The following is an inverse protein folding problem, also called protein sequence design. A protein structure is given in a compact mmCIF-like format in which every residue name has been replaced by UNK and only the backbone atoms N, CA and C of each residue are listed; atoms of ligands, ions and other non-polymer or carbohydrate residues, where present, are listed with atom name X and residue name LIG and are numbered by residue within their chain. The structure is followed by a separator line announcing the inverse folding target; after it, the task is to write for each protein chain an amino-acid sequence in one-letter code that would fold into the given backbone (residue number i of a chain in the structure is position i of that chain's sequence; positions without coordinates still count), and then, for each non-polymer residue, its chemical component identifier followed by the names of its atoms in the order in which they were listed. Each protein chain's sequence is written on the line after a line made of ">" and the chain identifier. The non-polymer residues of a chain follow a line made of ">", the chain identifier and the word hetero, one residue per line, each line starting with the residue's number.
data_IF_949169012970
#
_entry.id   IF_949169012970
#
_cell.length_a   1.000
_cell.length_b   1.000
_cell.length_c   1.000
_cell.angle_alpha   90.00
_cell.angle_beta   90.00
_cell.angle_gamma   90.00
#
_symmetry.space_group_name_H-M   'P 1'
#
loop_
_entity.id
_entity.type
_entity.pdbx_description
1 polymer ?
#
# COMPACT_ATOMS: atom_id res chain seq x y z
N UNK A 1 -9.90 -16.77 2.18
CA UNK A 1 -9.25 -16.00 1.57
C UNK A 1 -10.32 -14.26 1.72
N UNK A 2 -10.14 -13.84 2.86
CA UNK A 2 -11.18 -12.97 3.36
C UNK A 2 -10.61 -11.89 3.75
N UNK A 3 -9.58 -11.03 3.17
CA UNK A 3 -9.22 -9.66 3.37
C UNK A 3 -9.17 -9.23 2.47
N UNK A 4 -10.54 -7.85 1.41
CA UNK A 4 -10.65 -7.09 0.66
C UNK A 4 -9.19 -6.40 0.38
N UNK A 5 -8.31 -6.14 -1.09
CA UNK A 5 -6.88 -6.05 -1.37
C UNK A 5 -6.88 -4.71 -2.33
N UNK A 6 -6.16 -4.16 -2.00
CA UNK A 6 -5.71 -2.91 -3.15
C UNK A 6 -6.01 -3.59 -4.40
N UNK A 7 -5.21 -5.25 -5.13
CA UNK A 7 -5.43 -5.10 -6.12
C UNK A 7 -6.71 -6.23 -6.21
N UNK A 8 -7.28 -6.46 -5.70
CA UNK A 8 -8.89 -7.26 -5.65
C UNK A 8 -10.22 -6.38 -6.13
N UNK A 9 -10.14 -6.06 -7.23
CA UNK A 9 -11.55 -4.99 -7.24
C UNK A 9 -12.93 -5.42 -7.11
N UNK A 10 -12.86 -6.63 -6.49
CA UNK A 10 -13.93 -7.44 -6.92
C UNK A 10 -14.20 -8.29 -5.22
N UNK A 11 -15.26 -8.29 -4.53
CA UNK A 11 -15.54 -9.22 -3.73
C UNK A 11 -15.46 -10.90 -4.54
N UNK A 12 -15.13 -11.66 -3.86
CA UNK A 12 -14.76 -13.04 -5.00
C UNK A 12 -16.50 -13.56 -4.79
N UNK A 13 -17.12 -13.16 -4.24
CA UNK A 13 -18.71 -13.36 -4.48
C UNK A 13 -19.49 -13.01 -5.20
N UNK A 14 -18.34 -12.08 -6.09
CA UNK A 14 -19.02 -11.23 -7.79
C UNK A 14 -18.30 -12.03 -8.65
N UNK A 15 -17.39 -12.98 -8.43
CA UNK A 15 -16.49 -13.08 -9.61
C UNK A 15 -16.95 -13.88 -11.05
N UNK A 16 -18.61 -14.50 -10.95
CA UNK A 16 -19.26 -14.67 -12.10
C UNK A 16 -19.71 -13.38 -12.74
N UNK A 17 -20.06 -12.45 -12.34
CA UNK A 17 -20.27 -11.07 -12.94
C UNK A 17 -18.57 -10.33 -13.46
N UNK A 18 -17.87 -9.98 -13.20
CA UNK A 18 -16.47 -9.82 -13.51
C UNK A 18 -16.04 -10.38 -14.53
N UNK A 19 -16.29 -12.19 -14.56
CA UNK A 19 -15.55 -12.58 -15.40
C UNK A 19 -16.24 -12.46 -16.50
N UNK A 20 -17.40 -12.54 -16.70
CA UNK A 20 -18.71 -11.80 -18.05
C UNK A 20 -18.28 -10.51 -18.30
N UNK A 21 -18.02 -9.82 -18.08
CA UNK A 21 -17.58 -8.52 -17.92
C UNK A 21 -16.70 -8.67 -18.64
N UNK A 22 -15.25 -9.36 -18.05
CA UNK A 22 -14.29 -9.30 -19.15
C UNK A 22 -14.19 -10.22 -20.41
N UNK A 23 -14.82 -10.76 -20.64
CA UNK A 23 -15.31 -11.81 -22.10
C UNK A 23 -16.04 -11.06 -23.31
N UNK A 24 -17.40 -10.09 -22.49
CA UNK A 24 -17.83 -9.11 -23.04
C UNK A 24 -16.98 -7.59 -23.22
N UNK A 25 -15.41 -7.53 -22.40
CA UNK A 25 -14.73 -6.41 -22.82
C UNK A 25 -15.54 -5.39 -22.57
N UNK A 26 -16.42 -5.41 -21.67
CA UNK A 26 -17.19 -4.54 -20.31
C UNK A 26 -16.31 -4.20 -19.29
N UNK A 27 -14.74 -3.72 -19.18
CA UNK A 27 -13.65 -3.91 -18.43
C UNK A 27 -12.58 -2.48 -18.88
N UNK A 28 -12.01 -1.98 -17.76
CA UNK A 28 -10.73 -1.23 -17.87
C UNK A 28 -9.80 -1.78 -17.46
N UNK A 29 -8.39 -1.37 -18.28
CA UNK A 29 -7.58 -1.95 -18.09
C UNK A 29 -6.63 -0.76 -16.83
N UNK A 30 -6.02 -1.02 -15.90
CA UNK A 30 -4.77 -0.01 -15.14
C UNK A 30 -3.22 -0.82 -15.41
N UNK A 31 -2.94 -0.14 -15.65
CA UNK A 31 -0.95 -0.34 -15.73
C UNK A 31 -0.26 -0.23 -15.01
N UNK A 32 -0.30 -1.46 -13.56
CA UNK A 32 0.53 -1.18 -12.58
C UNK A 32 1.76 -0.87 -12.51
N UNK A 33 2.57 0.04 -12.27
CA UNK A 33 4.39 -0.20 -12.15
C UNK A 33 4.78 -0.89 -11.18
N UNK A 34 5.64 -1.46 -11.66
CA UNK A 34 6.50 -2.52 -10.84
C UNK A 34 8.27 -1.90 -10.94
N UNK A 35 8.23 -2.67 -9.45
CA UNK A 35 9.85 -2.55 -9.44
C UNK A 35 10.69 -3.36 -10.27
N UNK A 36 12.37 -3.40 -10.01
CA UNK A 36 13.38 -4.40 -10.67
C UNK A 36 14.61 -3.73 -9.90
N UNK A 37 15.30 -4.64 -9.14
CA UNK A 37 15.61 -4.73 -8.12
C UNK A 37 17.28 -5.57 -8.67
N UNK A 38 18.52 -5.31 -8.58
CA UNK A 38 19.74 -5.79 -8.46
C UNK A 38 20.68 -5.62 -7.32
N UNK A 39 21.35 -6.82 -7.45
CA UNK A 39 22.39 -6.57 -5.88
C UNK A 39 23.67 -6.47 -6.53
N UNK A 40 24.68 -5.98 -6.16
CA UNK A 40 26.07 -5.63 -5.98
C UNK A 40 26.97 -6.01 -5.16
N UNK A 41 28.10 -6.31 -5.32
CA UNK A 41 29.39 -6.43 -4.79
C UNK A 41 29.68 -4.92 -4.55
N UNK A 42 30.72 -4.56 -3.89
CA UNK A 42 31.15 -3.11 -3.83
C UNK A 42 32.22 -2.51 -4.36
N UNK A 43 32.82 -3.64 -5.78
CA UNK A 43 33.35 -3.22 -6.89
C UNK A 43 32.73 -3.24 -8.17
N UNK A 44 31.22 -3.70 -7.69
CA UNK A 44 29.95 -2.97 -8.70
C UNK A 44 30.07 -4.42 -9.12
N UNK A 45 30.43 -5.71 -9.10
CA UNK A 45 29.98 -6.97 -9.88
C UNK A 45 28.51 -7.51 -9.33
N UNK A 46 27.28 -7.80 -10.21
CA UNK A 46 26.05 -8.47 -9.54
C UNK A 46 26.27 -9.33 -8.73
N UNK A 47 25.59 -9.62 -7.79
CA UNK A 47 25.23 -10.35 -6.59
C UNK A 47 24.39 -11.78 -7.69
N UNK A 48 24.83 -12.55 -7.35
CA UNK A 48 23.55 -14.10 -7.80
C UNK A 48 23.50 -14.44 -9.23
N UNK A 49 23.16 -15.98 -9.10
CA UNK A 49 22.53 -16.43 -10.73
C UNK A 49 21.57 -16.24 -11.02
N UNK A 50 20.64 -15.03 -10.49
CA UNK A 50 19.54 -15.23 -10.67
C UNK A 50 18.49 -13.92 -11.38
N UNK A 51 19.50 -13.18 -11.83
CA UNK A 51 18.79 -11.89 -12.79
C UNK A 51 18.22 -11.48 -12.31
N UNK A 52 18.14 -9.86 -12.64
CA UNK A 52 16.89 -8.80 -12.52
C UNK A 52 15.78 -9.24 -11.49
N UNK A 53 15.72 -9.42 -10.54
CA UNK A 53 13.77 -9.27 -10.01
C UNK A 53 12.66 -8.14 -10.52
N UNK A 54 11.74 -8.61 -10.77
CA UNK A 54 10.91 -7.55 -10.64
C UNK A 54 9.52 -7.91 -9.60
N UNK A 55 9.15 -7.07 -8.89
CA UNK A 55 8.33 -7.14 -7.75
C UNK A 55 6.96 -5.86 -8.10
N UNK A 56 6.25 -6.17 -7.48
CA UNK A 56 4.93 -5.46 -7.64
C UNK A 56 4.74 -4.17 -6.72
N UNK A 57 5.21 -4.73 -5.24
CA UNK A 57 4.89 -3.31 -3.84
C UNK A 57 6.08 -2.44 -3.57
N UNK A 58 6.99 -3.09 -3.06
CA UNK A 58 8.48 -2.94 -2.57
C UNK A 58 9.50 -3.80 -2.11
N UNK A 59 10.07 -3.50 -1.99
CA UNK A 59 11.97 -3.55 -1.48
C UNK A 59 11.61 -2.94 -0.44
N UNK A 60 12.33 -3.78 1.27
CA UNK A 60 12.87 -2.80 2.27
C UNK A 60 13.91 -3.60 2.44
N UNK A 61 14.65 -2.70 2.94
CA UNK A 61 16.23 -3.42 3.25
C UNK A 61 16.16 -2.61 4.82
N UNK A 62 16.14 -3.77 5.91
CA UNK A 62 15.97 -3.46 6.82
C UNK A 62 16.84 -4.39 7.77
N UNK A 63 17.35 -4.14 9.18
CA UNK A 63 18.04 -4.62 10.83
C UNK A 63 17.46 -6.29 10.54
N UNK A 64 16.76 -6.61 10.33
CA UNK A 64 15.74 -8.15 9.99
C UNK A 64 16.09 -8.11 11.54
N UNK A 65 16.61 -9.15 12.25
CA UNK A 65 16.67 -9.58 13.49
C UNK A 65 17.87 -9.47 14.75
N UNK A 66 18.44 -8.62 13.66
CA UNK A 66 19.80 -7.55 14.15
C UNK A 66 19.31 -6.75 15.32
N UNK A 67 19.61 -6.45 16.70
CA UNK A 67 19.35 -6.02 18.01
C UNK A 67 19.84 -4.63 17.27
N UNK A 68 20.74 -3.89 16.45
CA UNK A 68 21.49 -2.53 16.28
C UNK A 68 20.67 -2.21 14.84
N UNK A 69 20.35 -0.84 14.48
CA UNK A 69 19.90 0.14 13.52
C UNK A 69 20.97 -0.51 12.31
N UNK A 70 20.33 -0.23 11.30
CA UNK A 70 21.26 -0.66 9.88
C UNK A 70 21.88 0.95 9.56
N UNK A 71 22.89 1.00 8.92
CA UNK A 71 23.54 2.45 8.61
C UNK A 71 23.08 1.93 7.10
N UNK A 72 22.61 2.69 6.07
CA UNK A 72 22.29 2.67 4.72
C UNK A 72 22.50 4.10 3.74
N UNK A 73 23.22 4.19 3.03
CA UNK A 73 23.50 5.33 2.16
C UNK A 73 22.67 5.38 0.93
N UNK A 74 21.71 6.04 0.84
CA UNK A 74 20.52 6.10 -0.52
C UNK A 74 21.30 7.10 -1.42
N UNK A 75 21.33 6.76 -2.67
CA UNK A 75 21.64 7.78 -3.39
C UNK A 75 20.70 7.57 -4.86
N UNK A 76 20.60 8.65 -5.56
CA UNK A 76 19.85 8.69 -6.33
C UNK A 76 20.36 9.40 -8.01
N UNK A 77 19.93 8.76 -8.71
CA UNK A 77 21.06 8.63 -10.48
C UNK A 77 22.60 9.00 -9.79
N UNK A 78 23.03 8.00 -9.11
CA UNK A 78 24.25 7.97 -8.61
C UNK A 78 24.59 9.37 -7.65
N UNK A 79 23.89 9.85 -7.66
CA UNK A 79 24.16 11.40 -6.17
C UNK A 79 23.44 11.03 -5.13
N UNK A 80 24.74 11.25 -3.46
CA UNK A 80 24.14 10.84 -2.65
C UNK A 80 23.04 11.87 -1.88
N UNK A 81 21.99 10.97 -1.22
CA UNK A 81 20.82 11.95 -0.87
C UNK A 81 21.17 11.98 0.47
N UNK A 82 21.53 10.94 1.60
CA UNK A 82 21.34 10.65 2.65
C UNK A 82 22.37 10.19 3.28
N UNK A 83 22.31 9.67 4.48
CA UNK A 83 22.72 8.10 5.47
C UNK A 83 21.89 8.25 6.35
N UNK A 84 21.10 7.43 6.24
CA UNK A 84 19.86 7.10 7.30
C UNK A 84 20.79 6.12 8.17
N UNK A 85 20.40 6.56 9.72
CA UNK A 85 20.76 5.31 10.48
C UNK A 85 19.19 4.66 11.21
N UNK A 86 18.38 4.17 10.70
CA UNK A 86 17.24 3.68 11.31
C UNK A 86 16.87 2.01 10.96
N UNK A 87 15.93 1.38 11.57
CA UNK A 87 15.43 0.10 11.67
C UNK A 87 15.53 -0.40 9.92
N UNK A 88 15.74 0.48 8.96
CA UNK A 88 15.78 0.10 7.41
C UNK A 88 14.97 1.60 6.63
N UNK A 89 15.06 1.19 5.60
CA UNK A 89 14.52 2.07 4.29
C UNK A 89 13.81 1.39 3.17
N UNK A 90 12.28 1.62 2.78
CA UNK A 90 11.82 0.61 1.50
C UNK A 90 12.00 1.63 0.71
N UNK A 91 11.72 0.96 -0.57
CA UNK A 91 11.50 1.77 -2.22
C UNK A 91 10.17 1.16 -2.20
N UNK A 92 9.28 2.14 -2.45
CA UNK A 92 8.05 1.41 -3.28
C UNK A 92 7.37 1.84 -4.73
N UNK A 93 6.51 0.93 -5.04
CA UNK A 93 5.84 1.53 -6.47
C UNK A 93 4.84 2.50 -5.80
N UNK A 94 3.89 2.99 -6.98
CA UNK A 94 2.78 3.96 -6.23
C UNK A 94 1.75 2.49 -5.84
N UNK A 95 1.97 1.51 -6.25
CA UNK A 95 0.92 0.60 -5.65
C UNK A 95 1.02 0.03 -4.48
N UNK A 96 2.52 -0.28 -3.90
CA UNK A 96 3.54 -0.49 -2.58
C UNK A 96 3.07 0.91 -1.61
N UNK A 97 2.68 2.30 -2.21
CA UNK A 97 2.71 2.93 -1.39
C UNK A 97 1.25 2.71 0.02
N UNK A 98 0.42 1.96 -0.40
CA UNK A 98 -0.99 1.37 0.57
C UNK A 98 -0.31 -0.20 1.40
N UNK A 99 1.04 -0.47 1.07
CA UNK A 99 1.83 -2.16 2.05
C UNK A 99 2.34 -1.44 3.11
N UNK A 100 3.36 -1.88 2.99
CA UNK A 100 4.45 -1.94 3.88
C UNK A 100 5.06 0.28 3.72
N UNK A 101 4.98 0.61 3.19
CA UNK A 101 5.63 2.08 3.24
C UNK A 101 4.82 2.33 3.54
N UNK A 102 3.19 2.67 3.88
CA UNK A 102 2.08 3.11 4.48
C UNK A 102 2.18 3.05 5.88
N UNK A 103 2.36 1.61 6.52
CA UNK A 103 2.74 1.51 7.84
C UNK A 103 3.76 2.14 8.46
N UNK A 104 4.86 2.08 7.25
CA UNK A 104 6.33 3.01 7.86
C UNK A 104 5.82 4.66 7.57
N UNK A 105 5.05 4.94 7.67
CA UNK A 105 4.57 6.57 7.52
C UNK A 105 4.79 6.97 5.95
N UNK A 106 5.01 6.57 4.97
CA UNK A 106 4.78 6.65 3.86
C UNK A 106 3.87 7.56 3.15
N UNK A 107 3.26 8.03 1.86
CA UNK A 107 2.16 8.37 1.90
C UNK A 107 1.68 7.76 0.45
N UNK A 108 -0.02 7.62 0.57
CA UNK A 108 -0.79 7.08 -0.18
C UNK A 108 -0.72 7.77 -1.68
N UNK A 109 -0.39 6.73 -2.45
CA UNK A 109 0.26 7.30 -3.71
C UNK A 109 -0.88 6.89 -4.68
N UNK A 110 -1.28 7.67 -5.91
CA UNK A 110 -2.47 6.78 -6.67
C UNK A 110 -1.58 6.10 -7.37
N UNK A 111 -1.98 4.71 -8.12
CA UNK A 111 -1.20 4.11 -8.96
C UNK A 111 -1.08 4.39 -10.06
N UNK A 112 -1.99 5.58 -11.02
CA UNK A 112 -1.43 6.18 -11.87
C UNK A 112 -0.31 7.09 -12.05
N UNK A 113 0.49 7.48 -10.64
CA UNK A 113 1.28 8.17 -10.39
C UNK A 113 2.08 7.58 -11.10
N UNK A 114 3.36 8.68 -11.77
CA UNK A 114 4.84 8.13 -12.57
C UNK A 114 5.74 8.41 -11.04
N UNK A 115 5.53 7.59 -10.04
CA UNK A 115 6.72 7.80 -9.21
C UNK A 115 7.13 6.82 -8.40
N UNK A 116 8.42 6.62 -7.98
CA UNK A 116 9.40 5.84 -6.71
C UNK A 116 8.83 6.88 -5.28
N UNK A 117 8.68 5.83 -4.24
CA UNK A 117 8.98 6.37 -2.96
C UNK A 117 9.78 5.76 -2.05
N UNK A 118 10.68 6.51 -1.53
CA UNK A 118 11.82 6.04 -0.60
C UNK A 118 10.71 6.55 0.81
N UNK A 119 11.09 5.61 1.60
CA UNK A 119 10.23 5.35 2.78
C UNK A 119 11.46 5.25 4.23
N UNK A 120 11.71 6.02 4.94
CA UNK A 120 12.43 5.41 5.93
C UNK A 120 11.45 4.49 7.48
N UNK A 121 12.33 3.59 8.14
CA UNK A 121 11.62 3.28 8.87
C UNK A 121 11.90 3.62 9.93
N UNK A 122 11.37 4.03 11.16
CA UNK A 122 11.79 4.66 12.49
C UNK A 122 13.17 5.39 12.38
N UNK A 123 13.20 6.29 11.55
CA UNK A 123 14.61 6.41 11.50
C UNK A 123 15.35 7.39 12.99
N UNK A 124 16.36 7.19 13.04
CA UNK A 124 16.89 8.28 14.03
C UNK A 124 16.64 9.85 13.84
N UNK A 125 16.98 10.29 12.93
CA UNK A 125 16.83 11.22 11.93
C UNK A 125 15.72 12.03 12.30
N UNK A 126 15.03 13.00 12.78
CA UNK A 126 13.66 13.56 13.45
C UNK A 126 13.41 14.61 12.03
N UNK A 127 14.43 14.92 10.75
CA UNK A 127 13.68 15.40 9.97
C UNK A 127 13.51 14.34 8.71
N UNK A 128 14.10 13.18 9.28
CA UNK A 128 13.93 12.38 7.40
C UNK A 128 12.58 12.33 7.27
N UNK A 129 12.21 12.54 6.13
CA UNK A 129 10.24 12.09 6.01
C UNK A 129 10.49 11.77 4.45
N UNK A 130 9.53 10.56 4.27
CA UNK A 130 9.30 10.24 2.99
C UNK A 130 8.98 11.06 1.81
N UNK A 131 9.91 10.70 0.85
CA UNK A 131 9.98 11.03 -0.46
C UNK A 131 9.70 10.45 -1.67
N UNK A 132 8.99 11.43 -2.74
CA UNK A 132 8.27 10.75 -3.88
C UNK A 132 9.79 11.07 -5.14
N UNK A 133 10.26 10.42 -5.78
CA UNK A 133 11.25 10.50 -6.80
C UNK A 133 10.28 10.28 -8.00
N UNK A 134 11.24 11.30 -9.17
CA UNK A 134 10.51 10.42 -10.26
C UNK A 134 10.76 8.95 -10.71
N UNK A 135 10.23 8.36 -11.46
CA UNK A 135 9.69 6.59 -11.85
C UNK A 135 11.20 6.47 -13.05
N UNK A 136 11.84 7.35 -13.75
CA UNK A 136 12.77 7.30 -14.12
C UNK A 136 14.24 7.14 -13.41
N UNK A 137 14.44 7.89 -12.05
CA UNK A 137 15.15 7.98 -11.52
C UNK A 137 15.74 6.01 -10.86
N UNK A 138 17.22 6.03 -10.54
CA UNK A 138 17.50 5.03 -10.11
C UNK A 138 18.00 5.17 -8.85
N UNK A 139 17.70 3.69 -8.00
CA UNK A 139 17.83 4.62 -6.44
C UNK A 139 19.19 3.07 -6.12
N UNK A 140 20.30 3.61 -4.97
CA UNK A 140 21.25 2.82 -4.92
C UNK A 140 21.09 2.83 -3.60
N UNK A 141 20.90 1.87 -2.48
CA UNK A 141 20.89 1.41 -1.60
C UNK A 141 21.95 1.03 -0.72
N UNK A 142 23.16 1.33 -0.03
CA UNK A 142 24.06 0.80 0.33
C UNK A 142 24.40 0.43 1.44
N UNK A 143 24.60 -0.84 2.21
CA UNK A 143 25.42 -0.77 3.54
C UNK A 143 26.89 -0.33 3.52
N UNK A 144 26.47 0.96 4.33
CA UNK A 144 28.20 1.48 4.69
C UNK A 144 28.82 0.37 5.35
N UNK A 145 29.79 1.07 4.97
CA UNK A 145 30.74 -0.46 5.48
C UNK A 145 31.41 -0.41 7.08
N UNK A 146 30.85 1.15 7.66
CA UNK A 146 31.17 0.92 9.27
C UNK A 146 29.82 0.54 9.76
N UNK A 147 28.85 0.10 8.97
CA UNK A 147 27.53 -0.27 10.07
C UNK A 147 28.00 -1.87 10.58
N UNK A 148 27.65 -1.91 11.54
CA UNK A 148 27.90 -2.59 12.74
C UNK A 148 26.78 -4.25 12.39
N UNK A 149 26.03 -4.18 11.44
CA UNK A 149 25.34 -5.41 11.28
C UNK A 149 25.17 -5.45 9.76
N UNK A 150 24.52 -6.40 9.48
CA UNK A 150 24.15 -7.10 7.69
C UNK A 150 22.60 -6.51 7.85
N UNK A 151 21.98 -6.33 6.68
CA UNK A 151 20.66 -6.23 6.48
C UNK A 151 19.96 -7.01 5.62
N UNK A 152 18.98 -7.41 6.31
CA UNK A 152 17.76 -8.28 5.49
C UNK A 152 17.06 -7.51 4.52
N UNK A 153 17.45 -8.10 2.96
CA UNK A 153 16.51 -7.71 2.20
C UNK A 153 15.00 -8.39 2.12
N UNK A 154 13.95 -7.74 1.93
CA UNK A 154 12.95 -8.40 1.92
C UNK A 154 12.47 -7.50 0.84
N UNK A 155 11.19 -8.37 -0.01
CA UNK A 155 10.92 -8.37 -1.57
C UNK A 155 9.23 -8.79 -1.45
N UNK A 156 7.99 -7.86 -1.47
CA UNK A 156 6.64 -8.17 -1.08
C UNK A 156 6.52 -9.17 -0.36
N UNK A 157 6.77 -8.64 0.61
CA UNK A 157 6.97 -9.07 2.03
C UNK A 157 7.40 -10.88 1.86
N UNK A 158 8.53 -10.80 1.49
CA UNK A 158 9.39 -12.19 1.13
C UNK A 158 11.06 -12.07 1.59
N UNK A 159 11.33 -12.69 2.58
CA UNK A 159 12.71 -12.39 2.73
C UNK A 159 13.47 -13.22 1.83
N UNK A 160 14.36 -12.31 1.42
CA UNK A 160 15.13 -12.65 -0.02
C UNK A 160 16.90 -13.00 0.25
N UNK A 161 17.55 -12.66 0.69
CA UNK A 161 18.55 -12.57 1.33
C UNK A 161 19.57 -11.31 2.14
N UNK A 162 20.63 -11.47 2.79
CA UNK A 162 21.35 -10.51 3.65
C UNK A 162 22.21 -9.75 2.66
N UNK A 163 22.38 -8.79 3.20
CA UNK A 163 23.40 -7.61 2.73
C UNK A 163 24.79 -7.42 3.34
N UNK A 164 25.72 -7.45 3.12
CA UNK A 164 26.99 -6.95 3.79
C UNK A 164 27.28 -5.70 3.55
N UNK A 165 27.88 -5.32 4.90
CA UNK A 165 28.50 -3.52 4.68
C UNK A 165 29.16 -3.31 3.14
N UNK A 166 29.05 -2.70 2.17
CA UNK A 166 29.71 -2.30 1.52
C UNK A 166 28.83 -3.21 0.18
N UNK A 167 28.08 -3.86 0.36
CA UNK A 167 27.15 -4.45 -0.89
C UNK A 167 26.11 -3.17 -1.24
N UNK A 168 25.74 -3.25 -2.10
CA UNK A 168 24.26 -2.36 -2.28
C UNK A 168 23.37 -3.24 -3.10
N UNK A 169 22.11 -2.77 -2.74
CA UNK A 169 21.18 -2.99 -3.91
C UNK A 169 20.78 -1.70 -4.98
N UNK A 170 20.59 -1.96 -5.95
CA UNK A 170 19.95 -1.04 -6.71
C UNK A 170 18.53 -1.66 -7.37
N UNK A 171 17.61 -0.45 -7.60
CA UNK A 171 16.32 -0.27 -7.63
C UNK A 171 16.05 0.59 -8.60
N UNK A 172 15.07 0.47 -9.42
CA UNK A 172 14.74 1.48 -10.39
C UNK A 172 13.30 0.79 -11.13
N UNK A 173 12.42 1.68 -11.84
CA UNK A 173 11.12 1.10 -12.37
C UNK A 173 11.61 0.01 -13.36
N UNK A 174 10.97 -0.93 -13.22
CA UNK A 174 10.79 -1.82 -14.33
C UNK A 174 9.99 -1.68 -15.80
N UNK A 175 10.94 -2.01 -17.15
CA UNK A 175 9.84 -1.94 -18.17
C UNK A 175 8.90 -2.09 -18.20
N UNK A 176 8.31 -3.16 -17.61
CA UNK A 176 7.27 -4.16 -17.80
C UNK A 176 5.99 -4.12 -16.71
N UNK A 177 5.75 -3.25 -16.70
CA UNK A 177 3.99 -2.79 -16.07
C UNK A 177 2.82 -3.73 -16.19
N UNK A 178 2.25 -4.46 -15.30
CA UNK A 178 1.50 -5.27 -14.91
C UNK A 178 0.40 -4.82 -15.23
N UNK A 179 -0.79 -5.30 -16.58
CA UNK A 179 -2.10 -5.27 -16.83
C UNK A 179 -2.70 -5.82 -15.92
N UNK A 180 -3.56 -5.22 -14.98
CA UNK A 180 -4.63 -5.28 -13.81
C UNK A 180 -6.36 -4.91 -14.29
N UNK A 181 -7.15 -5.56 -14.33
CA UNK A 181 -8.52 -5.43 -14.41
C UNK A 181 -9.10 -4.88 -13.43
N UNK A 182 -10.27 -3.64 -14.33
CA UNK A 182 -10.48 -2.91 -12.96
C UNK A 182 -12.09 -2.53 -13.56
N UNK A 183 -12.96 -2.32 -12.39
CA UNK A 183 -14.41 -2.11 -12.77
C UNK A 183 -14.70 -1.28 -14.03
N UNK A 184 -15.62 -1.95 -14.79
CA UNK A 184 -16.58 -1.02 -15.78
C UNK A 184 -16.97 0.26 -15.01
N UNK A 185 -16.24 1.29 -16.01
CA UNK A 185 -17.14 2.89 -15.62
C UNK A 185 -18.55 2.85 -15.41
N UNK A 186 -19.43 3.31 -14.87
CA UNK A 186 -20.84 3.42 -14.61
C UNK A 186 -21.92 3.71 -15.86
N UNK A 187 -20.62 4.90 -16.42
CA UNK A 187 -21.07 5.93 -17.57
C UNK A 187 -20.75 4.80 -19.05
N UNK A 188 -20.35 3.42 -19.05
CA UNK A 188 -20.32 1.93 -19.91
C UNK A 188 -21.55 1.97 -20.45
N UNK A 189 -23.22 2.30 -19.57
CA UNK A 189 -24.15 1.81 -20.22
C UNK A 189 -23.91 2.07 -21.72
N UNK A 190 -24.63 1.22 -22.79
CA UNK A 190 -24.98 1.24 -24.07
C UNK A 190 -26.31 2.01 -23.61
N UNK A 191 -26.56 3.55 -24.27
CA UNK A 191 -27.38 3.93 -24.39
C UNK A 191 -28.60 3.24 -24.69
N UNK A 192 -29.37 2.35 -24.30
CA UNK A 192 -30.73 1.78 -24.59
C UNK A 192 -31.15 2.84 -25.53
N UNK A 193 -31.44 3.26 -26.41
CA UNK A 193 -32.48 3.80 -27.32
C UNK A 193 -33.79 3.32 -26.62
N UNK A 194 -34.53 4.78 -26.25
CA UNK A 194 -35.70 4.40 -25.88
C UNK A 194 -36.67 4.16 -26.84
N UNK A 195 -37.22 2.74 -26.50
CA UNK A 195 -38.81 2.82 -26.77
C UNK A 195 -39.54 3.38 -25.58
N UNK A 196 -40.53 4.17 -26.39
CA UNK A 196 -41.31 5.05 -25.57
C UNK A 196 -42.02 4.38 -24.71
N UNK A 197 -42.63 5.84 -23.33
CA UNK A 197 -44.33 5.40 -22.81
C UNK A 197 -43.88 6.92 -21.79
N UNK A 198 -45.01 7.65 -22.02
CA UNK A 198 -45.36 8.93 -21.49
C UNK A 198 -46.31 8.36 -20.27
N UNK A 199 -46.15 9.06 -19.45
CA UNK A 199 -46.61 8.80 -17.76
C UNK A 199 -46.27 9.07 -16.90
N UNK A 200 -46.39 10.09 -15.74
CA UNK A 200 -47.46 10.94 -15.13
C UNK A 200 -46.69 12.05 -14.32
N UNK A 201 -46.68 13.09 -14.15
CA UNK A 201 -46.82 14.00 -13.27
C UNK A 201 -47.21 13.92 -12.28
N UNK A 202 -46.51 13.59 -10.97
CA UNK A 202 -46.93 13.89 -9.53
C UNK A 202 -45.72 14.47 -8.63
N UNK A 203 -46.42 15.42 -8.01
CA UNK A 203 -46.17 16.85 -7.73
C UNK A 203 -45.89 16.24 -5.91
N UNK A 204 -44.25 16.38 -5.67
CA UNK A 204 -43.89 16.59 -4.30
C UNK A 204 -42.72 17.47 -4.28
N UNK A 205 -42.56 18.44 -3.24
CA UNK A 205 -41.19 19.23 -3.06
C UNK A 205 -40.19 18.88 -2.40
N UNK A 206 -39.23 18.12 -3.19
CA UNK A 206 -37.89 17.47 -2.50
C UNK A 206 -37.21 18.72 -2.42
N UNK A 207 -36.17 18.97 -1.47
CA UNK A 207 -35.55 19.77 -0.66
C UNK A 207 -34.22 19.83 -1.54
N UNK A 208 -33.55 20.65 -2.08
CA UNK A 208 -32.40 21.02 -2.55
C UNK A 208 -31.43 20.80 -1.38
N UNK A 209 -30.59 19.74 -2.01
CA UNK A 209 -29.03 19.12 -1.52
C UNK A 209 -28.15 20.05 -2.56
N UNK A 210 -27.98 20.93 -2.69
CA UNK A 210 -26.91 22.10 -3.39
C UNK A 210 -25.84 21.29 -2.99
N UNK A 211 -25.24 20.29 -3.34
CA UNK A 211 -23.97 19.64 -2.91
C UNK A 211 -23.34 18.96 -4.41
N UNK A 212 -23.44 20.10 -6.12
CA UNK A 212 -22.92 19.09 -6.70
C UNK A 212 -21.39 19.44 -6.36
N UNK A 213 -20.55 17.78 -6.77
CA UNK A 213 -19.18 18.42 -6.12
C UNK A 213 -19.03 18.87 -7.67
N UNK A 214 -18.25 20.11 -7.55
CA UNK A 214 -17.44 21.07 -8.43
C UNK A 214 -16.33 19.92 -8.52
N UNK A 215 -16.36 19.99 -9.94
CA UNK A 215 -15.11 19.30 -11.08
C UNK A 215 -14.59 18.33 -11.25
N UNK A 216 -15.68 17.36 -10.86
CA UNK A 216 -15.41 15.40 -11.53
C UNK A 216 -15.34 15.79 -12.86
N UNK A 217 -14.53 15.55 -13.61
CA UNK A 217 -14.24 15.07 -15.30
C UNK A 217 -15.48 13.53 -15.46
N UNK A 218 -15.94 13.61 -16.26
CA UNK A 218 -17.41 13.36 -16.56
C UNK A 218 -16.26 11.68 -17.18
N UNK A 219 -15.29 11.90 -17.90
CA UNK A 219 -14.33 10.83 -18.24
C UNK A 219 -13.82 10.08 -17.58
N UNK A 220 -13.71 10.67 -15.94
CA UNK A 220 -13.24 9.49 -15.30
C UNK A 220 -14.55 9.23 -13.99
N UNK A 221 -14.87 8.07 -14.84
CA UNK A 221 -16.11 7.45 -14.29
C UNK A 221 -15.56 6.86 -12.71
N UNK A 222 -16.38 7.66 -11.72
CA UNK A 222 -16.31 7.26 -10.31
C UNK A 222 -15.33 6.94 -9.80
N UNK A 223 -14.41 7.32 -9.51
CA UNK A 223 -12.64 6.84 -9.30
C UNK A 223 -12.58 5.95 -8.43
N UNK A 224 -12.93 4.42 -9.09
CA UNK A 224 -12.57 3.28 -8.03
C UNK A 224 -11.41 2.93 -6.90
N UNK A 225 -10.29 4.18 -7.27
CA UNK A 225 -8.91 3.68 -6.09
C UNK A 225 -10.12 5.03 -5.19
N UNK A 226 -10.73 5.69 -5.24
CA UNK A 226 -11.36 6.88 -4.42
C UNK A 226 -12.24 6.09 -3.21
N UNK A 227 -13.08 5.16 -4.00
CA UNK A 227 -13.84 4.48 -3.27
C UNK A 227 -13.01 3.13 -2.63
N UNK A 228 -11.62 2.83 -2.93
CA UNK A 228 -11.25 1.71 -2.73
C UNK A 228 -10.50 1.94 -1.10
N UNK A 229 -9.99 3.64 -1.26
CA UNK A 229 -9.14 4.22 0.00
C UNK A 229 -10.44 4.46 1.12
N UNK A 230 -11.31 4.59 0.86
CA UNK A 230 -12.22 5.35 1.67
C UNK A 230 -13.09 3.75 2.34
N UNK A 231 -13.09 2.60 1.57
CA UNK A 231 -13.28 1.49 2.10
C UNK A 231 -12.68 0.78 2.84
N UNK A 232 -11.53 0.26 2.32
CA UNK A 232 -10.34 -0.20 2.57
C UNK A 232 -9.17 0.08 3.91
N UNK A 233 -9.10 1.87 3.66
CA UNK A 233 -8.00 2.29 4.61
C UNK A 233 -8.83 2.81 5.47
N UNK A 234 -10.25 3.07 5.43
CA UNK A 234 -11.08 4.02 6.03
C UNK A 234 -10.68 5.47 6.27
N UNK A 235 -10.17 5.62 5.24
CA UNK A 235 -9.18 7.09 5.02
C UNK A 235 -10.10 8.28 5.42
N UNK A 236 -11.60 8.59 5.39
CA UNK A 236 -12.01 9.45 6.40
C UNK A 236 -13.10 9.08 7.45
N UNK A 237 -12.92 7.71 8.13
CA UNK A 237 -13.24 7.45 9.37
C UNK A 237 -12.79 8.73 10.33
N UNK A 238 -13.66 9.41 10.98
CA UNK A 238 -13.60 10.12 11.89
C UNK A 238 -13.18 9.64 12.97
N UNK A 239 -12.12 10.51 13.66
CA UNK A 239 -11.90 10.20 15.42
C UNK A 239 -13.29 10.11 16.36
N UNK A 240 -14.14 9.67 15.57
CA UNK A 240 -15.80 10.02 16.49
C UNK A 240 -15.74 8.97 17.34
N UNK A 241 -15.09 9.05 18.49
CA UNK A 241 -15.83 8.85 20.07
C UNK A 241 -15.98 7.24 19.85
N UNK A 242 -14.60 6.61 20.28
CA UNK A 242 -14.47 5.56 21.36
C UNK A 242 -13.92 5.87 22.68
N UNK A 243 -15.15 6.62 23.21
CA UNK A 243 -14.71 7.61 24.91
C UNK A 243 -16.75 7.27 24.99
N UNK A 244 -17.32 5.69 25.47
CA UNK A 244 -18.01 5.51 26.10
C UNK A 244 -17.88 4.35 26.09
N UNK A 245 -17.19 3.61 26.53
CA UNK A 245 -17.84 2.46 27.10
C UNK A 245 -17.70 2.26 28.47
N UNK A 246 -18.16 2.75 29.64
CA UNK A 246 -18.33 2.37 31.11
C UNK A 246 -18.81 1.03 31.55
N UNK A 247 -18.27 0.32 32.17
CA UNK A 247 -19.38 -0.18 33.46
C UNK A 247 -20.04 -1.35 32.65
N UNK A 248 -20.18 -2.30 32.67
CA UNK A 248 -20.54 -3.47 32.86
C UNK A 248 -20.08 -4.76 32.85
N UNK A 249 -19.44 -5.19 33.38
CA UNK A 249 -19.01 -6.42 34.38
C UNK A 249 -18.29 -6.72 35.28
N UNK A 250 -19.19 -5.80 36.76
CA UNK A 250 -19.03 -6.06 38.29
C UNK A 250 -20.04 -6.57 38.60
N UNK A 251 -20.78 -7.45 38.79
CA UNK A 251 -21.84 -8.47 39.53
C UNK A 251 -21.81 -9.98 39.38
N UNK A 252 -21.66 -10.83 40.29
CA UNK A 252 -22.20 -10.47 41.48
C UNK A 252 -21.93 -12.22 41.69
N UNK A 253 -20.94 -12.73 42.56
CA UNK A 253 -21.00 -14.02 43.22
C UNK A 253 -20.42 -14.17 44.76
N UNK A 254 -20.95 -13.36 45.28
CA UNK A 254 -20.54 -13.72 47.02
C UNK A 254 -22.06 -14.18 47.24
N UNK A 255 -22.47 -14.84 47.45
CA UNK A 255 -22.30 -15.64 48.81
C UNK A 255 -23.17 -17.55 48.95
N UNK A 256 -22.15 -18.29 49.63
CA UNK A 256 -22.75 -18.91 50.59
C UNK A 256 -21.69 -19.51 51.59
N UNK A 257 -21.87 -18.37 52.90
CA UNK A 257 -21.14 -18.57 54.24
C UNK A 257 -21.25 -19.84 54.62
N UNK A 258 -20.11 -20.38 55.45
CA UNK A 258 -19.73 -21.14 56.33
C UNK A 258 -20.23 -22.60 56.45
N UNK A 259 -19.50 -23.87 56.82
CA UNK A 259 -18.84 -24.34 57.86
C UNK A 259 -17.69 -25.16 57.92
N UNK A 260 -17.20 -25.32 59.35
CA UNK A 260 -16.25 -25.86 59.84
C UNK A 260 -15.00 -26.92 58.84
N UNK A 261 -13.97 -26.85 59.62
CA UNK A 261 -13.38 -26.87 61.07
C UNK A 261 -12.02 -27.62 61.07
N UNK A 262 -10.98 -27.58 62.06
CA UNK A 262 -10.41 -27.96 62.43
C UNK A 262 -8.93 -28.51 61.64
N UNK A 263 -7.83 -27.97 62.39
CA UNK A 263 -6.66 -29.01 62.16
C UNK A 263 -5.91 -29.85 61.42
N UNK A 264 -4.64 -30.22 61.10
CA UNK A 264 -3.34 -29.89 61.48
C UNK A 264 -2.35 -29.49 60.99
#
# INVERSE_FOLDING_TARGET
>A
MGTLGFLLPWHIDDFKSALRDLLESRVTLLLRMRLRQSIHQADGEEVGKGGEIHLMNEVALHRGREPHMTTIDAFVDGRHLTQAISDGLIIASPTGSTAYSLSAGGPIVHPSVQSLLLTPICPRSLSFRPVLLPSDSTIQLKIARHSRSAAELTIDGREIQTLTPGQYLQISMSPFPIPCVNRASSSAQPHRRGAGQEAERNNEPRLIEGSRAIGANPDRGEDDWVKDINTLLRFNASFAGRGLLGSAEEEDHSESKNRDGGTR
#
